data_IF_960818320682
#
_entry.id   IF_960818320682
#
_cell.length_a   1.000
_cell.length_b   1.000
_cell.length_c   1.000
_cell.angle_alpha   90.00
_cell.angle_beta   90.00
_cell.angle_gamma   90.00
#
_symmetry.space_group_name_H-M   'P 1'
#
loop_
_entity.id
_entity.type
_entity.pdbx_description
1 polymer ?
#
# COMPACT_ATOMS: atom_id res chain seq x y z
N UNK A 1 -37.20 26.32 19.09
CA UNK A 1 -36.60 27.14 18.29
C UNK A 1 -36.92 26.48 16.98
N UNK A 2 -37.04 27.37 16.04
CA UNK A 2 -36.97 26.08 14.71
C UNK A 2 -35.37 26.14 13.97
N UNK A 3 -35.16 25.28 12.77
CA UNK A 3 -33.83 25.13 12.65
C UNK A 3 -32.95 26.21 12.03
N UNK A 4 -33.67 27.27 11.26
CA UNK A 4 -33.22 28.23 10.84
C UNK A 4 -32.97 29.24 12.02
N UNK A 5 -33.42 29.67 12.58
CA UNK A 5 -33.40 30.17 14.01
C UNK A 5 -31.88 29.79 14.74
N UNK A 6 -31.66 28.40 14.91
CA UNK A 6 -30.65 27.58 15.60
C UNK A 6 -29.45 27.83 14.73
N UNK A 7 -29.45 27.74 13.62
CA UNK A 7 -28.37 27.58 12.35
C UNK A 7 -28.15 29.35 13.28
N UNK A 8 -28.86 30.36 12.57
CA UNK A 8 -28.31 31.98 13.01
C UNK A 8 -27.65 31.92 13.67
N UNK A 9 -28.23 31.59 15.32
CA UNK A 9 -27.84 31.61 16.37
C UNK A 9 -26.08 30.61 16.11
N UNK A 10 -26.34 29.47 15.86
CA UNK A 10 -24.90 28.97 15.56
C UNK A 10 -23.99 29.66 14.91
N UNK A 11 -24.38 30.05 13.62
CA UNK A 11 -23.47 30.99 12.62
C UNK A 11 -22.85 32.43 13.46
N UNK A 12 -23.65 33.10 14.72
CA UNK A 12 -23.08 33.76 15.11
C UNK A 12 -22.31 33.54 16.64
N UNK A 13 -21.92 32.22 16.23
CA UNK A 13 -20.78 31.72 17.86
C UNK A 13 -21.07 31.16 18.83
N UNK A 14 -22.71 30.44 19.14
CA UNK A 14 -23.37 30.18 20.13
C UNK A 14 -23.39 28.73 19.75
N UNK A 15 -22.64 28.02 20.57
CA UNK A 15 -22.31 26.63 20.05
C UNK A 15 -23.60 25.56 20.90
N UNK A 16 -24.47 26.33 22.16
CA UNK A 16 -25.43 25.78 22.37
C UNK A 16 -26.89 25.34 21.41
N UNK A 17 -26.50 26.20 20.73
CA UNK A 17 -27.80 26.09 19.45
C UNK A 17 -27.38 25.28 18.36
N UNK A 18 -26.10 24.96 18.16
CA UNK A 18 -25.20 23.65 17.53
C UNK A 18 -26.08 22.02 18.29
N UNK A 19 -25.94 22.11 19.24
CA UNK A 19 -26.22 21.04 20.11
C UNK A 19 -28.19 20.81 20.13
N UNK A 20 -28.51 22.01 20.08
CA UNK A 20 -30.15 22.03 20.54
C UNK A 20 -30.53 21.07 18.68
N UNK A 21 -29.79 22.04 17.80
CA UNK A 21 -30.14 21.62 16.22
C UNK A 21 -29.83 20.24 15.97
N UNK A 22 -28.50 19.18 16.82
CA UNK A 22 -28.13 18.39 16.02
C UNK A 22 -29.39 17.63 16.92
N UNK A 23 -29.87 17.84 18.22
CA UNK A 23 -31.18 16.98 19.02
C UNK A 23 -32.29 16.96 17.74
N UNK A 24 -32.50 18.09 17.52
CA UNK A 24 -34.14 18.08 17.08
C UNK A 24 -34.09 17.11 15.59
N UNK A 25 -33.01 17.60 14.27
CA UNK A 25 -32.77 16.80 13.70
C UNK A 25 -31.98 14.72 13.68
N UNK A 26 -31.96 14.83 15.25
CA UNK A 26 -31.22 13.35 15.24
C UNK A 26 -31.96 11.83 14.64
N UNK A 27 -33.35 12.03 14.64
CA UNK A 27 -34.54 11.53 13.70
C UNK A 27 -34.18 11.61 12.60
N UNK A 28 -33.69 12.00 11.63
CA UNK A 28 -34.26 12.60 10.07
C UNK A 28 -32.69 12.20 9.78
N UNK A 29 -31.41 12.29 9.99
CA UNK A 29 -30.07 11.67 10.24
C UNK A 29 -30.23 10.34 10.18
N UNK A 30 -30.53 9.56 11.42
CA UNK A 30 -30.87 8.02 11.48
C UNK A 30 -31.44 7.57 10.98
N UNK A 31 -32.58 8.39 10.01
CA UNK A 31 -33.52 7.87 8.97
C UNK A 31 -32.67 7.92 7.75
N UNK A 32 -31.47 8.49 7.56
CA UNK A 32 -31.04 8.61 5.75
C UNK A 32 -30.01 7.63 6.65
N UNK A 33 -29.17 7.75 7.30
CA UNK A 33 -28.02 6.73 8.03
C UNK A 33 -28.14 5.40 7.67
N UNK A 34 -29.38 5.01 8.11
CA UNK A 34 -30.15 3.72 8.17
C UNK A 34 -29.99 2.84 6.37
N UNK A 35 -30.24 3.77 5.32
CA UNK A 35 -30.37 3.45 3.96
C UNK A 35 -28.52 3.26 3.63
N UNK A 36 -27.75 3.37 4.45
CA UNK A 36 -26.24 3.03 4.23
C UNK A 36 -25.59 1.89 4.90
N UNK A 37 -26.52 1.57 5.94
CA UNK A 37 -26.27 -0.01 6.76
C UNK A 37 -25.81 -0.86 6.00
N UNK A 38 -24.67 -1.55 6.55
CA UNK A 38 -24.32 -2.82 6.15
C UNK A 38 -23.62 -2.75 4.37
N UNK A 39 -23.63 -1.44 4.04
CA UNK A 39 -23.02 -1.15 2.31
C UNK A 39 -21.58 -1.70 2.69
N UNK A 40 -20.82 -1.00 3.77
CA UNK A 40 -19.45 -1.64 4.64
C UNK A 40 -19.78 -2.09 5.77
N UNK A 41 -19.09 -3.36 5.75
CA UNK A 41 -19.53 -4.39 6.93
C UNK A 41 -18.52 -3.74 7.93
N UNK A 42 -17.67 -2.84 8.04
CA UNK A 42 -16.57 -2.50 8.80
C UNK A 42 -17.64 -1.20 9.84
N UNK A 43 -18.33 -0.94 8.98
CA UNK A 43 -18.94 0.84 9.49
C UNK A 43 -20.29 0.48 10.64
N UNK A 44 -20.73 0.80 11.82
CA UNK A 44 -21.74 0.63 12.78
C UNK A 44 -22.57 2.11 12.13
N UNK A 45 -23.67 1.48 13.09
CA UNK A 45 -24.77 2.63 12.66
C UNK A 45 -24.47 4.09 13.56
N UNK A 46 -23.43 4.29 14.50
CA UNK A 46 -23.44 4.59 15.20
C UNK A 46 -22.31 5.95 14.53
N UNK A 47 -21.32 5.22 13.51
CA UNK A 47 -20.47 5.58 12.76
C UNK A 47 -20.62 6.55 11.42
N UNK A 48 -21.77 5.65 10.55
CA UNK A 48 -23.10 6.31 9.59
C UNK A 48 -23.61 7.70 10.88
N UNK A 49 -24.18 7.51 11.71
CA UNK A 49 -24.72 8.71 12.24
C UNK A 49 -24.08 9.96 12.73
N UNK A 50 -22.72 10.05 13.06
CA UNK A 50 -22.15 10.80 13.31
C UNK A 50 -21.33 11.09 12.24
N UNK A 51 -20.97 10.57 10.90
CA UNK A 51 -20.58 11.60 9.77
C UNK A 51 -21.75 12.01 9.21
N UNK A 52 -23.19 11.47 9.34
CA UNK A 52 -24.29 12.50 9.25
C UNK A 52 -24.41 13.75 9.94
N UNK A 53 -24.29 13.57 11.36
CA UNK A 53 -23.87 14.95 12.43
C UNK A 53 -22.90 15.85 11.87
N UNK A 54 -21.98 15.63 10.72
CA UNK A 54 -20.74 16.83 10.49
C UNK A 54 -21.50 17.26 9.04
N UNK A 55 -21.84 15.70 8.36
CA UNK A 55 -22.66 16.95 7.37
C UNK A 55 -23.54 17.74 7.49
N UNK A 56 -24.84 17.68 8.70
CA UNK A 56 -25.33 18.81 8.96
C UNK A 56 -24.44 20.29 9.76
N UNK A 57 -23.63 19.55 10.21
CA UNK A 57 -22.70 20.81 10.99
C UNK A 57 -22.23 21.32 9.83
N UNK A 58 -21.74 20.80 8.66
CA UNK A 58 -21.14 21.49 7.36
C UNK A 58 -22.26 22.13 6.88
N UNK A 59 -23.45 21.58 6.79
CA UNK A 59 -24.41 22.91 5.63
C UNK A 59 -24.71 23.95 7.06
N UNK A 60 -25.11 24.02 8.20
CA UNK A 60 -25.18 24.94 9.15
C UNK A 60 -24.06 26.04 9.07
N UNK A 61 -22.91 25.39 8.64
CA UNK A 61 -21.76 26.38 8.64
C UNK A 61 -21.73 27.36 7.15
N UNK A 62 -22.69 26.79 5.98
CA UNK A 62 -22.70 27.09 4.80
C UNK A 62 -23.89 27.84 4.14
N UNK A 63 -25.43 27.39 4.94
CA UNK A 63 -26.16 27.97 4.80
C UNK A 63 -26.41 29.76 4.91
N UNK A 64 -27.00 30.05 3.80
CA UNK A 64 -27.32 31.21 3.52
C UNK A 64 -28.59 32.14 3.91
N UNK A 65 -28.97 33.08 4.58
CA UNK A 65 -30.20 33.38 4.74
C UNK A 65 -30.65 34.37 3.40
N UNK A 66 -29.59 35.27 2.83
CA UNK A 66 -29.81 36.63 2.13
C UNK A 66 -30.26 36.09 0.52
N UNK A 67 -30.36 34.07 0.53
CA UNK A 67 -31.33 33.94 -1.29
C UNK A 67 -32.23 34.12 -1.05
N UNK A 68 -32.87 34.84 -2.28
CA UNK A 68 -34.45 35.21 -2.58
C UNK A 68 -35.19 34.16 -2.64
N UNK A 69 -34.95 32.48 -3.07
CA UNK A 69 -35.59 31.77 -2.85
C UNK A 69 -34.95 30.04 -2.24
N UNK A 70 -34.73 30.47 -0.82
CA UNK A 70 -33.66 29.67 0.32
C UNK A 70 -34.73 28.50 0.29
N UNK A 71 -34.34 27.59 0.45
CA UNK A 71 -35.07 26.15 0.61
C UNK A 71 -34.77 26.26 2.06
N UNK A 72 -35.71 25.71 3.18
CA UNK A 72 -35.58 24.88 4.23
C UNK A 72 -34.55 25.03 4.45
N UNK A 73 -34.21 24.74 5.34
CA UNK A 73 -32.61 24.40 6.46
C UNK A 73 -32.35 23.09 5.83
N UNK A 74 -33.85 22.25 6.55
CA UNK A 74 -33.07 20.47 6.55
C UNK A 74 -33.50 20.12 4.84
N UNK A 75 -33.95 20.31 4.31
CA UNK A 75 -33.50 20.55 2.67
C UNK A 75 -32.34 20.58 2.14
N UNK A 76 -32.14 22.13 2.65
CA UNK A 76 -30.44 21.87 2.28
C UNK A 76 -29.99 20.86 2.73
N UNK A 77 -29.90 20.92 4.28
CA UNK A 77 -28.76 20.06 4.78
C UNK A 77 -28.87 18.11 4.83
N UNK A 78 -30.07 17.54 4.03
CA UNK A 78 -30.16 16.50 3.64
C UNK A 78 -29.23 15.98 2.79
N UNK A 79 -28.90 16.79 1.74
CA UNK A 79 -27.57 16.57 0.60
C UNK A 79 -26.51 16.96 1.38
N UNK A 80 -25.83 17.32 2.42
CA UNK A 80 -25.13 17.02 3.00
C UNK A 80 -24.54 16.51 3.82
N UNK A 81 -25.63 16.10 4.72
CA UNK A 81 -25.53 14.74 5.37
C UNK A 81 -25.57 13.27 4.36
N UNK A 82 -26.08 13.53 3.39
CA UNK A 82 -26.20 12.09 2.35
C UNK A 82 -24.21 12.16 2.09
N UNK A 83 -24.37 13.55 1.31
CA UNK A 83 -22.93 13.13 1.44
C UNK A 83 -21.75 12.97 1.85
N UNK A 84 -21.65 13.07 2.68
CA UNK A 84 -20.54 13.33 4.19
C UNK A 84 -20.91 11.60 4.46
N UNK A 85 -21.92 10.79 4.96
CA UNK A 85 -22.11 9.04 4.67
C UNK A 85 -21.88 8.69 3.95
N UNK A 86 -22.14 9.16 2.54
CA UNK A 86 -21.54 8.40 1.26
C UNK A 86 -19.87 8.38 1.11
N UNK A 87 -19.46 9.50 1.49
CA UNK A 87 -18.04 9.67 1.74
C UNK A 87 -17.53 8.69 2.47
N UNK A 88 -18.01 8.50 3.94
CA UNK A 88 -17.31 7.28 4.90
C UNK A 88 -17.49 6.60 4.47
N UNK A 89 -18.61 6.12 3.90
CA UNK A 89 -18.96 4.48 3.22
C UNK A 89 -17.88 3.83 2.23
N UNK A 90 -17.37 5.19 0.85
CA UNK A 90 -17.01 4.81 -0.54
C UNK A 90 -15.53 5.03 -0.11
N UNK A 91 -15.24 6.18 0.95
CA UNK A 91 -13.57 6.45 0.82
C UNK A 91 -13.38 8.08 0.14
N UNK A 92 -13.08 9.15 0.45
CA UNK A 92 -12.97 10.11 0.26
C UNK A 92 -11.94 10.39 -0.97
N UNK A 93 -10.57 9.39 -0.54
CA UNK A 93 -9.48 9.29 -1.79
C UNK A 93 -9.59 8.23 -2.66
N UNK A 94 -8.27 8.17 -3.49
CA UNK A 94 -8.05 6.72 -4.31
C UNK A 94 -7.50 5.51 -3.43
N UNK A 95 -6.65 5.83 -2.23
CA UNK A 95 -6.30 5.66 -1.04
C UNK A 95 -7.25 4.51 -0.72
N UNK A 96 -8.18 6.02 0.43
CA UNK A 96 -9.35 4.96 1.17
C UNK A 96 -10.28 4.04 0.57
N UNK A 97 -10.69 4.91 -0.89
CA UNK A 97 -11.21 3.27 -1.67
C UNK A 97 -11.04 2.53 -2.12
N UNK A 98 -9.35 2.26 -2.34
CA UNK A 98 -8.23 0.94 -2.52
C UNK A 98 -8.55 0.10 -1.47
N UNK A 99 -8.10 0.75 -0.33
CA UNK A 99 -8.68 -0.31 0.84
C UNK A 99 -9.74 -0.20 1.68
N UNK A 100 -10.75 0.02 1.46
CA UNK A 100 -12.17 -0.16 1.50
C UNK A 100 -12.65 -1.83 0.68
N UNK A 101 -12.22 -1.67 -0.33
CA UNK A 101 -12.03 -2.22 -1.40
C UNK A 101 -11.70 -3.53 -1.09
N UNK A 102 -9.79 -3.49 -0.59
CA UNK A 102 -9.17 -4.71 0.41
C UNK A 102 -10.23 -5.10 1.37
N UNK A 103 -10.37 -4.37 2.34
CA UNK A 103 -11.15 -4.88 3.68
C UNK A 103 -12.98 -5.59 2.95
N UNK A 104 -13.05 -5.25 2.62
CA UNK A 104 -14.36 -5.67 2.05
C UNK A 104 -14.19 -7.40 1.04
N UNK A 105 -12.68 -7.46 0.55
CA UNK A 105 -12.62 -8.73 0.21
C UNK A 105 -12.09 -9.81 0.98
N UNK A 106 -11.51 -9.11 2.22
CA UNK A 106 -11.38 -10.21 3.14
C UNK A 106 -12.25 -10.61 4.13
N UNK A 107 -12.28 -11.84 4.36
CA UNK A 107 -13.15 -13.19 4.86
C UNK A 107 -12.40 -12.90 6.75
N UNK A 108 -12.88 -13.44 7.63
CA UNK A 108 -12.46 -13.70 8.91
C UNK A 108 -12.11 -14.80 8.84
N UNK A 109 -11.18 -15.14 9.76
CA UNK A 109 -10.39 -16.80 10.19
C UNK A 109 -11.27 -17.50 10.81
N UNK A 110 -11.74 -16.58 11.54
CA UNK A 110 -12.59 -17.03 12.89
C UNK A 110 -14.25 -17.86 12.68
N UNK A 111 -14.44 -17.54 11.23
CA UNK A 111 -16.20 -17.90 11.02
C UNK A 111 -16.16 -19.86 10.42
N UNK A 112 -16.82 -20.01 11.21
CA UNK A 112 -17.06 -21.82 12.02
C UNK A 112 -17.45 -22.48 10.17
N UNK A 113 -16.52 -23.28 9.70
CA UNK A 113 -17.09 -24.19 9.03
C UNK A 113 -17.14 -25.44 9.14
N UNK A 114 -18.38 -25.96 9.11
CA UNK A 114 -18.80 -27.34 9.35
C UNK A 114 -20.47 -27.28 10.35
N UNK A 115 -20.57 -28.88 10.31
CA UNK A 115 -22.37 -28.89 10.79
C UNK A 115 -22.50 -28.50 12.41
N UNK A 116 -23.46 -28.42 12.84
CA UNK A 116 -24.11 -27.74 14.06
C UNK A 116 -23.46 -28.81 15.36
N UNK A 117 -22.05 -28.30 15.66
CA UNK A 117 -21.58 -29.32 16.56
C UNK A 117 -20.24 -29.01 16.50
N UNK A 118 -19.41 -28.71 15.36
CA UNK A 118 -18.26 -28.82 15.22
C UNK A 118 -17.73 -27.28 15.57
N UNK A 119 -16.31 -27.26 16.42
CA UNK A 119 -16.10 -25.53 16.67
C UNK A 119 -14.76 -25.60 15.66
N UNK A 120 -14.62 -26.13 14.66
CA UNK A 120 -14.04 -26.02 13.47
C UNK A 120 -13.97 -24.42 12.69
N UNK A 121 -13.01 -23.44 12.58
CA UNK A 121 -13.06 -22.34 12.05
C UNK A 121 -12.31 -22.32 10.95
N UNK A 122 -12.80 -21.77 10.01
CA UNK A 122 -12.02 -21.02 8.92
C UNK A 122 -10.63 -21.07 8.76
N UNK A 123 -10.09 -20.96 9.38
CA UNK A 123 -8.34 -20.55 10.04
C UNK A 123 -7.52 -22.01 10.17
N UNK A 124 -8.66 -23.00 10.50
CA UNK A 124 -8.46 -24.66 10.82
C UNK A 124 -7.80 -25.29 9.55
N UNK A 125 -8.49 -24.74 8.22
CA UNK A 125 -8.39 -25.34 7.10
C UNK A 125 -7.52 -24.75 6.06
N UNK A 126 -6.78 -23.60 6.72
CA UNK A 126 -5.42 -22.95 5.63
C UNK A 126 -4.10 -23.69 6.66
N UNK A 127 -3.79 -24.62 5.78
CA UNK A 127 -2.61 -25.07 5.87
C UNK A 127 -1.33 -23.96 5.74
N UNK A 128 -0.96 -23.86 7.38
CA UNK A 128 0.34 -22.89 7.57
C UNK A 128 1.18 -22.94 6.28
N UNK A 129 1.57 -22.56 5.49
CA UNK A 129 2.89 -22.05 4.56
C UNK A 129 4.04 -22.40 5.46
N UNK A 130 3.65 -23.69 5.93
CA UNK A 130 5.62 -24.10 6.46
C UNK A 130 6.89 -23.24 5.74
N UNK A 131 7.40 -22.47 6.25
CA UNK A 131 8.40 -21.71 6.01
C UNK A 131 9.42 -22.91 6.87
N UNK A 132 9.23 -24.05 7.72
CA UNK A 132 10.02 -24.89 8.66
C UNK A 132 11.15 -25.17 7.79
N UNK A 133 11.24 -24.84 6.11
CA UNK A 133 12.42 -24.80 5.51
C UNK A 133 12.93 -23.38 5.04
N UNK A 134 13.54 -22.55 6.78
CA UNK A 134 14.67 -21.62 6.62
C UNK A 134 15.74 -22.86 6.10
N UNK A 135 15.67 -23.21 4.75
CA UNK A 135 16.87 -23.62 4.57
C UNK A 135 17.96 -23.28 4.91
N UNK A 136 19.05 -24.01 5.72
CA UNK A 136 19.60 -24.08 6.01
C UNK A 136 20.72 -23.96 5.32
N UNK A 137 20.40 -24.96 4.51
CA UNK A 137 21.66 -24.92 2.90
C UNK A 137 21.54 -23.94 1.85
N UNK A 138 19.79 -23.35 1.75
CA UNK A 138 19.67 -22.04 1.10
C UNK A 138 21.02 -20.72 1.66
N UNK A 139 20.99 -20.57 3.62
CA UNK A 139 21.54 -19.60 3.87
C UNK A 139 22.51 -20.01 4.18
N UNK A 140 23.55 -21.05 4.09
CA UNK A 140 25.00 -21.56 3.97
C UNK A 140 25.19 -21.34 2.13
N UNK A 141 24.57 -21.10 1.28
CA UNK A 141 24.55 -21.25 -0.08
C UNK A 141 24.73 -19.67 -0.47
N UNK A 142 23.78 -18.90 0.08
CA UNK A 142 23.92 -17.69 0.04
C UNK A 142 25.24 -17.15 0.32
N UNK A 143 25.40 -17.70 1.85
CA UNK A 143 26.50 -16.76 2.39
C UNK A 143 28.13 -17.49 1.84
N UNK A 144 27.84 -18.68 1.30
CA UNK A 144 29.14 -18.98 0.06
C UNK A 144 29.19 -18.27 -0.86
N UNK A 145 28.08 -18.45 -1.63
CA UNK A 145 28.19 -17.72 -3.05
C UNK A 145 28.51 -16.04 -2.88
N UNK A 146 28.10 -15.23 -1.47
CA UNK A 146 28.55 -13.64 -0.94
C UNK A 146 30.05 -13.74 -1.35
N UNK A 147 30.40 -15.04 -0.54
CA UNK A 147 32.06 -14.98 0.07
C UNK A 147 32.85 -15.24 -1.59
N UNK A 148 32.63 -16.17 -2.29
CA UNK A 148 33.15 -16.07 -3.62
C UNK A 148 32.82 -15.11 -4.73
N UNK A 149 31.54 -14.53 -4.72
CA UNK A 149 31.51 -12.59 -5.50
C UNK A 149 32.28 -11.97 -4.92
N UNK A 150 32.47 -11.99 -3.56
CA UNK A 150 33.79 -10.76 -2.84
C UNK A 150 34.94 -11.27 -3.34
N UNK A 151 35.68 -13.02 -3.77
CA UNK A 151 36.86 -12.81 -3.95
C UNK A 151 36.78 -12.40 -5.67
N UNK A 152 35.53 -12.38 -6.47
CA UNK A 152 36.15 -12.94 -8.03
C UNK A 152 35.51 -11.11 -8.23
N UNK A 153 35.52 -10.12 -7.42
CA UNK A 153 35.15 -8.94 -7.89
C UNK A 153 36.67 -8.46 -7.08
N UNK A 154 37.15 -8.41 -6.23
CA UNK A 154 38.57 -8.33 -6.18
C UNK A 154 39.72 -8.45 -7.21
N UNK A 155 39.27 -9.96 -7.96
CA UNK A 155 40.34 -10.39 -8.51
C UNK A 155 40.10 -9.51 -9.75
N UNK A 156 39.27 -9.89 -10.50
CA UNK A 156 38.82 -8.86 -11.85
C UNK A 156 37.80 -7.71 -11.70
N UNK A 157 37.83 -6.99 -10.76
CA UNK A 157 37.39 -5.76 -10.96
C UNK A 157 38.18 -4.86 -10.24
N UNK A 158 38.39 -3.48 -11.10
CA UNK A 158 39.11 -2.39 -9.90
C UNK A 158 38.61 -2.07 -8.92
N UNK A 159 39.16 -1.09 -7.49
CA UNK A 159 38.88 -0.49 -6.58
C UNK A 159 37.11 0.38 -7.32
N UNK A 160 37.51 1.22 -8.10
CA UNK A 160 35.84 2.11 -8.42
C UNK A 160 35.22 1.33 -9.01
N UNK A 161 35.40 0.39 -9.78
CA UNK A 161 34.51 -1.29 -10.23
C UNK A 161 33.60 -1.42 -9.36
N UNK A 162 34.20 -1.88 -8.74
CA UNK A 162 33.44 -2.80 -7.31
C UNK A 162 32.93 -1.96 -6.13
N UNK A 163 33.27 -0.75 -6.12
CA UNK A 163 32.60 0.27 -5.21
C UNK A 163 31.07 0.33 -5.56
N UNK A 164 31.24 0.94 -6.97
CA UNK A 164 30.04 1.02 -7.88
C UNK A 164 28.95 0.25 -7.65
N UNK A 165 29.49 -1.63 -7.90
CA UNK A 165 28.63 -2.46 -7.72
C UNK A 165 28.44 -2.63 -6.32
N UNK A 166 28.91 -2.35 -5.18
CA UNK A 166 28.39 -2.41 -4.27
C UNK A 166 27.24 -1.42 -3.29
N UNK A 167 27.59 0.08 -3.93
CA UNK A 167 26.91 0.84 -4.03
C UNK A 167 25.41 0.70 -4.47
N UNK A 168 25.71 0.45 -5.62
CA UNK A 168 24.41 -0.13 -6.72
C UNK A 168 23.02 -1.20 -6.09
N UNK A 169 23.95 -2.26 -5.68
CA UNK A 169 23.24 -3.18 -5.13
C UNK A 169 22.49 -3.31 -4.32
N UNK A 170 23.74 -2.52 -3.12
CA UNK A 170 23.27 -2.57 -1.65
C UNK A 170 23.99 -3.70 -1.07
N UNK A 171 24.75 -4.00 -1.49
CA UNK A 171 26.28 -5.11 -1.00
C UNK A 171 25.94 -5.10 0.39
N UNK A 172 26.63 -4.13 0.96
CA UNK A 172 26.94 -3.56 2.62
C UNK A 172 25.92 -2.31 3.27
N UNK A 173 25.07 -1.95 2.51
CA UNK A 173 24.43 -0.92 2.60
C UNK A 173 22.77 -0.79 1.33
N UNK A 174 21.83 0.18 1.82
CA UNK A 174 20.96 -0.26 0.78
C UNK A 174 21.11 0.49 -0.34
N UNK A 175 20.78 -0.19 -1.51
CA UNK A 175 20.80 0.62 -3.00
C UNK A 175 20.69 1.74 -3.39
N UNK A 176 21.59 2.53 -3.82
CA UNK A 176 21.72 3.66 -4.35
C UNK A 176 21.22 3.69 -5.70
N UNK A 177 20.76 5.06 -5.99
CA UNK A 177 20.51 5.69 -7.00
C UNK A 177 21.66 5.98 -7.68
N UNK A 178 22.14 6.22 -9.69
CA UNK A 178 23.12 6.12 -10.01
C UNK A 178 23.71 7.64 -9.84
N UNK A 179 22.33 8.70 -9.67
CA UNK A 179 23.22 10.04 -9.43
C UNK A 179 23.78 10.20 -7.87
N UNK A 180 23.29 9.60 -6.86
CA UNK A 180 23.67 9.48 -5.91
C UNK A 180 25.36 9.04 -5.70
N UNK A 181 25.28 7.89 -6.50
CA UNK A 181 26.53 7.54 -6.94
C UNK A 181 27.64 8.01 -6.81
N UNK A 182 27.31 9.13 -8.07
CA UNK A 182 28.10 9.86 -8.98
C UNK A 182 28.39 10.71 -8.29
N UNK A 183 27.83 11.36 -7.12
CA UNK A 183 27.66 12.25 -6.23
C UNK A 183 28.76 11.97 -5.14
N UNK A 184 28.42 10.67 -4.86
CA UNK A 184 29.83 10.57 -4.10
C UNK A 184 30.97 10.22 -4.47
N UNK A 185 31.07 9.73 -5.86
CA UNK A 185 32.69 9.74 -6.66
C UNK A 185 32.81 10.86 -7.38
N UNK A 186 32.72 12.07 -7.55
CA UNK A 186 32.89 12.98 -7.96
C UNK A 186 32.74 12.79 -9.43
N UNK A 187 31.87 11.37 -9.84
CA UNK A 187 31.59 11.48 -11.47
C UNK A 187 30.42 11.61 -11.88
N UNK A 188 29.39 11.30 -13.73
CA UNK A 188 28.90 11.56 -13.72
C UNK A 188 28.00 10.34 -13.95
N UNK A 189 26.48 10.35 -13.68
CA UNK A 189 25.72 8.96 -13.73
C UNK A 189 25.57 8.42 -14.74
N UNK A 190 26.04 8.82 -16.11
CA UNK A 190 26.79 8.04 -17.40
C UNK A 190 27.51 7.30 -17.48
N UNK A 191 28.79 8.12 -16.55
CA UNK A 191 30.15 7.67 -16.37
C UNK A 191 29.97 5.85 -15.67
N UNK A 192 29.20 6.35 -14.41
CA UNK A 192 28.48 5.09 -13.09
C UNK A 192 28.23 4.03 -14.26
N UNK A 193 27.23 4.43 -14.71
CA UNK A 193 26.46 3.47 -15.45
C UNK A 193 27.48 2.53 -16.49
N UNK A 194 27.96 3.06 -17.27
CA UNK A 194 29.72 2.73 -18.04
C UNK A 194 30.50 1.73 -17.36
N UNK A 195 30.78 2.17 -16.06
CA UNK A 195 31.69 1.56 -15.54
C UNK A 195 31.36 0.29 -15.10
N UNK A 196 30.05 0.43 -14.38
CA UNK A 196 29.04 -0.57 -14.05
C UNK A 196 29.05 -1.53 -15.21
N UNK A 197 28.15 -1.37 -15.81
CA UNK A 197 28.01 -2.19 -17.43
C UNK A 197 29.62 -2.87 -17.76
N UNK A 198 31.14 -2.24 -17.62
CA UNK A 198 31.91 -2.55 -17.99
C UNK A 198 32.32 -3.84 -16.64
N UNK A 199 32.60 -3.40 -15.59
CA UNK A 199 32.77 -4.32 -14.16
C UNK A 199 31.57 -5.96 -14.25
N UNK A 200 30.17 -5.48 -14.58
CA UNK A 200 29.17 -6.96 -14.77
C UNK A 200 29.85 -7.91 -16.09
N UNK A 201 30.03 -7.13 -17.20
CA UNK A 201 31.12 -7.92 -18.16
C UNK A 201 32.06 -8.63 -17.95
N UNK A 202 33.21 -7.95 -16.81
CA UNK A 202 34.12 -8.69 -16.73
C UNK A 202 34.25 -9.71 -15.79
N UNK A 203 32.57 -9.73 -15.02
CA UNK A 203 32.33 -10.96 -14.04
C UNK A 203 31.93 -12.46 -14.53
N UNK A 204 31.04 -11.55 -15.96
CA UNK A 204 30.49 -12.40 -16.51
C UNK A 204 31.26 -13.66 -17.69
N UNK A 205 32.30 -12.83 -18.22
CA UNK A 205 32.95 -13.45 -18.60
C UNK A 205 34.72 -13.88 -17.93
N UNK A 206 34.19 -14.48 -16.74
CA UNK A 206 35.29 -15.19 -15.63
C UNK A 206 34.78 -16.63 -15.75
N UNK A 207 35.96 -17.06 -15.69
CA UNK A 207 36.24 -18.85 -15.42
C UNK A 207 35.15 -18.98 -14.64
N UNK A 208 34.44 -18.60 -13.28
CA UNK A 208 34.14 -18.60 -12.39
C UNK A 208 32.45 -18.86 -13.03
N UNK A 209 32.00 -17.66 -13.61
CA UNK A 209 30.64 -17.27 -14.27
C UNK A 209 30.32 -18.98 -15.04
N UNK A 210 31.12 -19.11 -16.09
CA UNK A 210 31.32 -20.16 -17.24
C UNK A 210 31.01 -21.41 -16.23
N UNK A 211 31.74 -21.84 -15.52
CA UNK A 211 31.28 -22.97 -14.79
C UNK A 211 30.14 -23.06 -13.73
N UNK A 212 29.79 -22.16 -13.29
CA UNK A 212 28.15 -22.23 -12.69
C UNK A 212 27.06 -21.65 -13.66
N UNK A 213 27.09 -21.17 -15.02
CA UNK A 213 26.12 -21.09 -15.32
C UNK A 213 24.98 -22.07 -15.17
N UNK A 214 24.98 -23.32 -15.51
CA UNK A 214 24.28 -24.30 -15.49
C UNK A 214 23.31 -24.57 -14.14
N UNK A 215 24.16 -24.62 -13.36
CA UNK A 215 23.66 -24.46 -11.73
C UNK A 215 22.79 -23.24 -11.52
N UNK A 216 23.17 -22.07 -12.04
CA UNK A 216 21.98 -20.75 -12.05
C UNK A 216 20.74 -20.98 -12.71
N UNK A 217 21.00 -21.35 -13.91
CA UNK A 217 20.00 -21.52 -15.04
C UNK A 217 18.81 -22.84 -14.55
N UNK A 218 19.42 -23.66 -13.42
CA UNK A 218 18.28 -24.44 -12.82
C UNK A 218 17.88 -23.87 -11.46
N UNK A 219 18.49 -23.49 -11.05
CA UNK A 219 17.75 -22.76 -9.55
C UNK A 219 16.72 -21.32 -10.10
N UNK A 220 17.01 -21.25 -11.48
CA UNK A 220 16.52 -19.90 -11.74
C UNK A 220 16.54 -18.65 -11.96
N UNK A 221 17.50 -18.59 -11.89
CA UNK A 221 18.63 -17.29 -11.32
C UNK A 221 19.37 -16.25 -12.87
N UNK A 222 18.64 -17.46 -13.84
CA UNK A 222 19.35 -16.25 -15.27
C UNK A 222 17.81 -16.39 -16.31
N UNK A 223 17.85 -15.07 -16.15
CA UNK A 223 16.71 -14.46 -17.35
C UNK A 223 16.51 -15.36 -18.49
N UNK A 224 15.58 -15.88 -19.52
CA UNK A 224 15.36 -16.00 -20.48
C UNK A 224 16.15 -15.53 -21.59
N UNK A 225 16.30 -14.55 -21.75
CA UNK A 225 17.41 -13.67 -22.36
C UNK A 225 18.83 -13.75 -22.29
N UNK A 226 19.28 -14.05 -21.31
CA UNK A 226 21.09 -14.30 -21.33
C UNK A 226 20.93 -16.35 -21.43
N UNK A 227 19.78 -16.37 -21.80
CA UNK A 227 19.70 -18.62 -21.39
C UNK A 227 20.12 -18.25 -22.95
N UNK A 228 19.51 -17.59 -24.08
CA UNK A 228 19.00 -17.51 -25.29
C UNK A 228 20.69 -17.20 -25.92
N UNK A 229 21.45 -16.16 -25.22
CA UNK A 229 22.86 -16.20 -25.46
C UNK A 229 23.84 -16.98 -25.18
N UNK A 230 24.18 -17.54 -23.93
CA UNK A 230 24.62 -18.90 -23.71
C UNK A 230 24.60 -19.80 -24.42
N UNK A 231 23.19 -20.43 -24.89
CA UNK A 231 23.20 -21.48 -25.84
C UNK A 231 23.78 -20.85 -27.15
N UNK A 232 23.69 -19.32 -27.74
CA UNK A 232 24.44 -18.85 -28.90
C UNK A 232 26.14 -19.15 -28.83
N UNK A 233 26.35 -19.35 -27.37
CA UNK A 233 28.03 -19.63 -27.20
C UNK A 233 27.95 -21.40 -27.16
N UNK A 234 27.16 -21.54 -27.16
CA UNK A 234 27.93 -23.14 -27.04
C UNK A 234 27.56 -24.11 -25.85
N UNK A 235 26.95 -23.31 -24.73
CA UNK A 235 26.66 -23.73 -23.30
C UNK A 235 25.64 -24.39 -23.29
N UNK A 236 25.54 -25.38 -22.50
CA UNK A 236 24.30 -26.36 -22.42
C UNK A 236 23.51 -26.30 -21.24
N UNK A 237 22.38 -25.20 -21.30
CA UNK A 237 21.92 -24.68 -20.16
C UNK A 237 20.25 -24.49 -20.80
#
# INVERSE_FOLDING_TARGET
MNNEELVQLYQNGDNKALEELIQANTGIIKKIAIKYNGINRELESDDLFQNGVLGLIAAAKKYKFDIEKKAKFITYAVYYIERYIQRCVNGGSSKEIGNNKLYSSCTSLNIPVGEEGETRELGDFIEDIDYGFENIEEKLFLKNLRKELEELMQTYNTLEQREILKFKYGWNTTPMKLDDIGDILGITSNKVRSIESTALRKLRNSSWAMNHIKEFAELGYIDKFYLDIFRDWGVDV
#
